data_IF_988024841402
#
_entry.id   IF_988024841402
#
_cell.length_a   1.000
_cell.length_b   1.000
_cell.length_c   1.000
_cell.angle_alpha   90.00
_cell.angle_beta   90.00
_cell.angle_gamma   90.00
#
_symmetry.space_group_name_H-M   'P 1'
#
loop_
_entity.id
_entity.type
_entity.pdbx_description
1 polymer ?
#
# COMPACT_ATOMS: atom_id res chain seq x y z
N UNK A 1 5.59 -1.59 -3.82
CA UNK A 1 6.44 -0.96 -2.62
C UNK A 1 5.74 -1.40 -1.29
N UNK A 2 4.26 -2.28 -1.72
CA UNK A 2 3.30 -2.28 -0.90
C UNK A 2 3.78 -3.38 -0.05
N UNK A 3 3.91 -4.62 -0.30
CA UNK A 3 4.40 -5.78 -0.17
C UNK A 3 5.57 -5.44 1.35
N UNK A 4 6.48 -4.41 1.00
CA UNK A 4 7.85 -4.55 1.87
C UNK A 4 7.64 -3.47 2.94
N UNK A 5 6.83 -2.62 2.85
CA UNK A 5 5.64 -1.52 4.42
C UNK A 5 5.14 -2.87 5.03
N UNK A 6 4.32 -3.49 4.45
CA UNK A 6 3.55 -4.22 5.77
C UNK A 6 4.36 -5.37 6.13
N UNK A 7 5.07 -5.99 5.60
CA UNK A 7 6.22 -6.96 5.93
C UNK A 7 7.08 -6.19 7.23
N UNK A 8 7.66 -5.02 7.20
CA UNK A 8 8.52 -4.15 8.39
C UNK A 8 7.85 -3.92 9.33
N UNK A 9 6.38 -3.47 9.46
CA UNK A 9 5.42 -3.26 10.31
C UNK A 9 4.96 -4.40 10.74
N UNK A 10 4.89 -4.93 10.08
CA UNK A 10 3.88 -6.28 11.05
C UNK A 10 5.04 -7.63 10.92
N UNK A 11 5.32 -8.34 10.32
CA UNK A 11 6.74 -9.37 10.62
C UNK A 11 6.93 -9.64 9.24
N UNK A 12 7.83 -10.48 8.75
CA UNK A 12 8.86 -11.25 7.45
C UNK A 12 7.73 -11.96 6.88
N UNK A 13 7.16 -12.77 7.41
CA UNK A 13 5.84 -13.77 6.90
C UNK A 13 4.33 -13.56 7.24
N UNK A 14 4.48 -11.74 7.41
CA UNK A 14 3.29 -11.27 7.39
C UNK A 14 2.47 -11.37 5.73
N UNK A 15 1.47 -11.45 5.53
CA UNK A 15 0.17 -11.80 4.49
C UNK A 15 -0.92 -11.29 4.97
N UNK A 16 -1.75 -9.93 3.95
CA UNK A 16 -2.96 -9.55 4.87
C UNK A 16 -3.88 -10.32 3.99
N UNK A 17 -5.05 -10.09 5.51
CA UNK A 17 -6.36 -10.95 4.97
C UNK A 17 -6.68 -10.59 3.27
N UNK A 18 -8.06 -11.06 2.75
CA UNK A 18 -8.42 -11.03 1.61
C UNK A 18 -9.54 -9.68 2.05
N UNK A 19 -8.91 -8.48 1.29
CA UNK A 19 -9.86 -7.47 1.45
C UNK A 19 -10.63 -7.22 -0.10
N UNK A 20 -11.91 -6.01 0.13
CA UNK A 20 -12.86 -5.95 -0.84
C UNK A 20 -11.92 -4.63 -1.75
N UNK A 21 -11.52 -5.05 -3.05
CA UNK A 21 -11.31 -3.70 -3.62
C UNK A 21 -11.68 -1.79 -3.60
N UNK A 22 -11.01 -1.30 -3.11
CA UNK A 22 -11.54 0.03 -2.91
C UNK A 22 -10.81 0.52 -4.63
N UNK A 23 -9.31 0.31 -4.95
CA UNK A 23 -9.41 0.77 -6.13
C UNK A 23 -9.56 0.44 -6.97
N UNK A 24 -9.79 1.20 -8.31
CA UNK A 24 -10.31 0.40 -9.51
C UNK A 24 -9.54 -0.31 -10.54
N UNK A 25 -8.26 0.20 -10.31
CA UNK A 25 -7.37 -0.76 -11.19
C UNK A 25 -6.72 -1.58 -10.05
N UNK A 26 -6.90 -1.50 -8.98
CA UNK A 26 -5.75 -2.79 -8.56
C UNK A 26 -7.10 -4.11 -8.25
N UNK A 27 -8.17 -4.23 -8.63
CA UNK A 27 -8.99 -5.45 -8.54
C UNK A 27 -8.42 -6.48 -9.41
N UNK A 28 -8.09 -7.60 -8.86
CA UNK A 28 -7.47 -8.84 -9.91
C UNK A 28 -5.80 -8.50 -10.07
N UNK A 29 -5.60 -7.74 -9.57
CA UNK A 29 -4.18 -7.40 -9.36
C UNK A 29 -3.19 -8.44 -8.10
N UNK A 30 -2.36 -8.63 -8.47
CA UNK A 30 -1.11 -10.26 -7.23
C UNK A 30 -1.00 -9.05 -6.24
N UNK A 31 -1.54 -8.10 -6.39
CA UNK A 31 -0.71 -7.16 -4.51
C UNK A 31 -2.10 -6.33 -4.51
N UNK A 32 -3.21 -6.85 -4.95
CA UNK A 32 -4.73 -6.28 -4.18
C UNK A 32 -4.87 -6.12 -2.96
N UNK A 33 -4.80 -7.58 -2.48
CA UNK A 33 -4.99 -7.08 -0.47
C UNK A 33 -3.59 -6.40 0.19
N UNK A 34 -2.45 -6.33 -0.60
CA UNK A 34 -1.26 -5.93 0.12
C UNK A 34 -1.86 -4.04 -0.16
N UNK A 35 -2.49 -3.87 -1.12
CA UNK A 35 -2.69 -2.46 -1.77
C UNK A 35 -3.70 -2.04 -0.43
N UNK A 36 -5.14 -2.69 -0.57
CA UNK A 36 -6.19 -2.57 0.32
C UNK A 36 -5.84 -2.31 1.87
N UNK A 37 -4.56 -3.32 2.40
CA UNK A 37 -4.55 -3.02 3.98
C UNK A 37 -3.59 -1.87 3.70
N UNK A 38 -2.58 -1.36 2.60
CA UNK A 38 -2.28 -0.33 3.24
C UNK A 38 -2.67 1.10 3.36
N UNK A 39 -3.96 1.05 2.27
CA UNK A 39 -4.82 2.11 2.38
C UNK A 39 -5.83 2.00 3.44
N UNK A 40 -6.62 1.00 4.03
CA UNK A 40 -6.92 0.81 5.61
C UNK A 40 -5.94 1.19 6.39
N UNK A 41 -4.80 0.81 6.88
CA UNK A 41 -3.58 1.68 7.81
C UNK A 41 -3.35 3.03 7.39
N UNK A 42 -3.61 3.06 6.52
CA UNK A 42 -4.04 5.03 5.99
C UNK A 42 -2.72 5.44 5.72
N UNK A 43 -1.92 4.38 5.18
CA UNK A 43 -0.98 4.71 4.55
C UNK A 43 -0.88 5.87 3.17
N UNK A 44 -1.19 4.94 1.97
CA UNK A 44 -1.83 5.64 0.87
C UNK A 44 -3.15 5.70 0.84
N UNK A 45 -3.39 6.67 -0.17
CA UNK A 45 -4.89 7.08 -1.01
C UNK A 45 -4.70 7.10 -2.66
N UNK A 46 -3.35 6.25 -3.11
CA UNK A 46 -3.42 5.68 -4.39
C UNK A 46 -3.28 7.20 -5.19
N UNK A 47 -3.27 7.09 -6.65
CA UNK A 47 -2.80 8.00 -7.31
C UNK A 47 -3.87 8.62 -8.11
N UNK A 48 -4.74 8.96 -7.09
CA UNK A 48 -5.78 9.60 -7.41
C UNK A 48 -7.32 8.87 -8.77
N UNK A 49 -8.50 9.66 -8.78
CA UNK A 49 -9.16 9.41 -9.59
C UNK A 49 -10.07 7.88 -8.84
N UNK A 50 -9.70 7.66 -8.03
CA UNK A 50 -10.24 5.97 -7.30
C UNK A 50 -9.32 4.98 -7.73
N UNK A 51 -7.98 5.73 -7.75
CA UNK A 51 -7.05 4.48 -8.53
C UNK A 51 -5.80 4.36 -7.75
N UNK A 52 -5.21 2.92 -7.35
CA UNK A 52 -3.36 3.34 -6.49
C UNK A 52 -2.70 3.25 -7.33
N UNK A 53 -2.53 2.90 -9.19
CA UNK A 53 -1.91 3.01 -10.08
C UNK A 53 -0.56 2.04 -9.59
N UNK A 54 -1.02 0.52 -9.53
CA UNK A 54 0.03 -0.49 -9.00
C UNK A 54 1.70 -0.95 -10.06
N UNK A 55 1.17 0.02 -11.00
CA UNK A 55 2.26 -0.49 -11.75
C UNK A 55 3.08 0.94 -12.25
N UNK A 56 3.41 2.21 -11.67
CA UNK A 56 4.11 2.94 -12.11
C UNK A 56 4.58 2.91 -10.69
N UNK A 57 6.10 3.32 -10.82
CA UNK A 57 7.37 3.50 -10.09
C UNK A 57 6.96 4.40 -9.23
N UNK A 58 7.56 4.10 -7.68
CA UNK A 58 7.28 4.54 -6.84
C UNK A 58 8.52 6.03 -6.84
N UNK A 59 8.35 6.99 -6.38
CA UNK A 59 9.58 7.70 -6.72
C UNK A 59 10.34 7.79 -5.45
N UNK A 60 11.07 8.00 -4.46
CA UNK A 60 12.25 8.28 -3.59
C UNK A 60 11.38 9.11 -2.56
N UNK A 61 10.79 10.51 -2.51
CA UNK A 61 10.06 11.30 -2.53
C UNK A 61 8.73 10.89 -1.72
N UNK A 62 7.64 9.54 -2.26
CA UNK A 62 6.70 9.23 -2.36
C UNK A 62 7.20 7.91 -1.04
N UNK A 63 8.49 7.33 -1.27
CA UNK A 63 9.00 6.14 -0.34
C UNK A 63 8.98 6.54 0.99
N UNK A 64 9.76 7.94 1.07
CA UNK A 64 9.73 8.90 2.71
C UNK A 64 8.41 9.18 3.30
N UNK A 65 7.49 9.46 2.37
CA UNK A 65 6.40 10.28 2.95
C UNK A 65 5.11 8.86 3.36
N UNK A 66 5.52 7.29 2.67
CA UNK A 66 4.92 6.14 3.09
C UNK A 66 5.77 5.65 4.86
N UNK A 67 7.00 5.57 4.25
CA UNK A 67 8.02 5.50 5.73
C UNK A 67 7.27 6.50 6.92
N UNK A 68 7.43 7.62 6.70
CA UNK A 68 6.32 8.68 7.79
C UNK A 68 5.23 8.32 8.22
N UNK A 69 4.79 7.51 7.43
CA UNK A 69 3.21 7.12 8.11
C UNK A 69 3.09 5.73 8.49
N UNK A 70 3.63 4.95 7.80
CA UNK A 70 4.03 3.77 8.11
C UNK A 70 4.18 3.75 9.96
N UNK A 71 5.24 4.54 10.29
CA UNK A 71 5.91 4.33 11.50
C UNK A 71 5.43 5.64 12.60
N UNK A 72 4.36 6.26 11.99
CA UNK A 72 4.29 7.75 12.84
C UNK A 72 5.56 8.53 13.23
N UNK A 73 6.39 8.80 12.18
CA UNK A 73 7.43 9.58 12.72
C UNK A 73 7.25 11.02 12.94
N UNK A 74 7.51 11.92 13.62
CA UNK A 74 7.85 13.15 14.24
C UNK A 74 7.94 14.49 12.58
#
# INVERSE_FOLDING_TARGET
MAVFLLRVMHSASYTPPNHAPTFGDSAGHWAEDWIEQLALEGITSGCGGGNYCPNSPATREQMAVFLVKAFSLP
#
